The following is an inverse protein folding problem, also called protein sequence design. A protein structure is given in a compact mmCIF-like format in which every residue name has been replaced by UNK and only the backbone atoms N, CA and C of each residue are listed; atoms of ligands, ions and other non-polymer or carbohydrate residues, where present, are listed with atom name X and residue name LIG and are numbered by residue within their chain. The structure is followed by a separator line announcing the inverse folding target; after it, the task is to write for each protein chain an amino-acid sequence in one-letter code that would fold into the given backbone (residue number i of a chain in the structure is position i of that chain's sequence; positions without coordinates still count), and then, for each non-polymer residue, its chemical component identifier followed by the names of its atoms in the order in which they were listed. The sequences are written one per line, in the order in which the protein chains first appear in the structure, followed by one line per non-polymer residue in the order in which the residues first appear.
data_IF_084510287197
#
_entry.id   IF_084510287197
#
_cell.length_a   1.000
_cell.length_b   1.000
_cell.length_c   1.000
_cell.angle_alpha   90.00
_cell.angle_beta   90.00
_cell.angle_gamma   90.00
#
_symmetry.space_group_name_H-M   'P 1'
#
loop_
_entity.id
_entity.type
_entity.pdbx_description
1 polymer ?
#
# COMPACT_ATOMS: atom_id res chain seq x y z
N UNK A 1 -14.40 45.41 55.97
CA UNK A 1 -14.07 44.50 56.85
C UNK A 1 -14.78 43.60 56.97
N UNK A 2 -14.60 42.12 56.38
CA UNK A 2 -14.01 40.83 57.06
C UNK A 2 -13.51 40.23 56.35
N UNK A 3 -12.58 39.39 56.71
CA UNK A 3 -11.90 38.07 55.84
C UNK A 3 -12.33 36.72 55.87
N UNK A 4 -12.53 36.29 54.78
CA UNK A 4 -12.95 34.67 54.25
C UNK A 4 -11.42 34.17 53.80
N UNK A 5 -10.27 33.17 54.53
CA UNK A 5 -10.49 31.94 54.69
C UNK A 5 -9.38 31.25 53.62
N UNK A 6 -8.06 30.97 53.18
CA UNK A 6 -7.78 29.97 52.96
C UNK A 6 -7.83 28.54 53.44
N UNK A 7 -7.73 27.53 52.73
CA UNK A 7 -7.79 26.32 52.73
C UNK A 7 -6.21 25.64 52.48
N UNK A 8 -6.11 24.58 53.06
CA UNK A 8 -5.19 23.78 53.42
C UNK A 8 -4.59 23.01 51.78
N UNK A 9 -3.78 23.12 51.60
CA UNK A 9 -3.16 21.55 50.45
C UNK A 9 -2.85 20.89 51.26
N UNK A 10 -2.78 19.67 51.19
CA UNK A 10 -2.29 18.55 51.69
C UNK A 10 -1.28 17.71 50.31
N UNK A 11 -0.47 18.11 50.72
CA UNK A 11 0.92 16.88 50.52
C UNK A 11 0.63 15.27 50.57
N UNK A 12 0.37 14.73 49.73
CA UNK A 12 0.81 12.94 49.58
C UNK A 12 2.33 12.86 49.25
N UNK A 13 3.12 12.77 49.64
CA UNK A 13 4.68 12.19 49.72
C UNK A 13 4.61 10.53 49.10
N UNK A 14 5.30 10.17 47.89
CA UNK A 14 4.87 8.90 47.52
C UNK A 14 6.56 8.76 47.77
N UNK A 15 6.56 8.29 48.98
CA UNK A 15 7.80 7.14 49.64
C UNK A 15 7.80 6.04 48.39
N UNK A 16 9.10 6.23 47.95
CA UNK A 16 9.83 5.05 46.95
C UNK A 16 10.85 3.72 47.71
N UNK A 17 10.34 2.77 48.29
CA UNK A 17 11.32 1.59 48.57
C UNK A 17 12.19 1.55 47.83
N UNK A 18 13.53 1.21 47.95
CA UNK A 18 14.52 0.50 47.06
C UNK A 18 14.74 -0.79 47.69
N UNK A 19 14.32 -1.78 46.89
CA UNK A 19 15.65 -3.68 47.15
C UNK A 19 15.89 -3.68 46.05
N UNK A 20 17.06 -3.73 46.74
CA UNK A 20 18.51 -4.50 45.87
C UNK A 20 17.72 -5.76 45.59
N UNK A 21 18.61 -6.54 44.84
CA UNK A 21 19.09 -8.46 44.91
C UNK A 21 20.34 -8.22 43.79
N UNK A 22 21.11 -8.68 44.11
CA UNK A 22 22.33 -8.42 43.12
C UNK A 22 22.36 -10.07 43.31
N UNK A 23 23.13 -10.54 42.09
CA UNK A 23 24.21 -11.69 42.30
C UNK A 23 23.28 -12.78 41.76
N UNK A 24 23.61 -14.01 40.58
CA UNK A 24 24.82 -14.49 39.91
C UNK A 24 24.64 -15.36 38.85
N UNK A 25 25.46 -15.44 37.60
CA UNK A 25 25.96 -16.81 37.07
C UNK A 25 24.85 -17.10 36.28
N UNK A 26 24.54 -17.66 34.80
CA UNK A 26 24.86 -18.41 34.14
C UNK A 26 24.91 -18.16 33.05
N UNK A 27 26.12 -19.09 32.42
CA UNK A 27 27.20 -18.91 31.31
C UNK A 27 26.49 -19.42 29.76
N UNK A 28 27.45 -18.69 28.70
CA UNK A 28 27.57 -19.32 27.48
C UNK A 28 26.66 -19.23 26.11
N UNK A 29 26.12 -18.47 25.52
CA UNK A 29 26.38 -19.05 24.31
C UNK A 29 26.76 -17.98 23.36
N UNK A 30 27.72 -18.01 22.61
CA UNK A 30 28.43 -16.97 22.00
C UNK A 30 27.41 -17.55 20.16
N UNK A 31 26.79 -16.56 19.62
CA UNK A 31 26.08 -16.91 18.48
C UNK A 31 27.27 -16.02 17.65
N UNK A 32 27.84 -16.40 16.95
CA UNK A 32 28.59 -16.24 15.54
C UNK A 32 28.22 -15.03 15.14
N UNK A 33 28.32 -14.19 14.69
CA UNK A 33 28.05 -12.74 13.93
C UNK A 33 28.95 -13.31 12.49
N UNK A 34 27.87 -13.74 11.88
CA UNK A 34 28.86 -13.68 9.80
C UNK A 34 28.48 -12.18 9.70
N UNK A 35 29.79 -11.41 9.57
CA UNK A 35 29.70 -10.25 8.62
C UNK A 35 30.13 -10.84 7.05
N UNK A 36 29.46 -10.22 6.15
CA UNK A 36 29.47 -10.86 4.84
C UNK A 36 29.01 -9.33 4.26
N UNK A 37 29.62 -9.21 3.18
CA UNK A 37 30.02 -8.31 2.23
C UNK A 37 30.85 -7.00 2.62
N UNK A 38 31.67 -6.68 2.78
CA UNK A 38 32.57 -5.61 2.01
C UNK A 38 32.84 -5.87 0.44
N UNK A 39 31.27 -5.31 -0.54
CA UNK A 39 32.20 -5.10 -1.94
C UNK A 39 32.75 -4.37 -2.63
N UNK A 40 33.54 -4.62 -2.77
CA UNK A 40 34.70 -3.89 -3.93
C UNK A 40 34.23 -3.16 -4.89
N UNK A 41 34.67 -1.71 -4.81
CA UNK A 41 34.04 -0.79 -6.34
C UNK A 41 35.36 -1.11 -6.96
N UNK A 42 35.00 -1.83 -8.02
CA UNK A 42 35.56 -1.56 -9.05
C UNK A 42 34.76 -1.08 -10.15
N UNK A 43 36.03 0.24 -10.36
CA UNK A 43 34.66 1.43 -11.66
C UNK A 43 35.14 0.61 -13.19
N UNK A 44 33.28 0.78 -13.38
CA UNK A 44 33.43 -0.15 -14.80
C UNK A 44 33.77 0.99 -15.87
N UNK A 45 34.69 1.08 -16.28
CA UNK A 45 34.54 2.15 -17.37
C UNK A 45 33.91 1.59 -18.64
N UNK A 46 33.12 2.55 -19.07
CA UNK A 46 32.30 1.88 -20.53
C UNK A 46 33.00 1.95 -21.61
N UNK A 47 33.14 1.20 -23.08
CA UNK A 47 33.89 1.63 -23.90
C UNK A 47 33.19 2.74 -24.90
N UNK A 48 33.80 3.69 -25.20
CA UNK A 48 33.27 4.53 -26.18
C UNK A 48 33.57 3.88 -27.58
N UNK A 49 31.72 3.79 -27.89
CA UNK A 49 31.70 3.26 -29.25
C UNK A 49 31.78 4.83 -30.50
N UNK A 50 31.72 4.94 -31.64
CA UNK A 50 31.76 5.87 -32.08
C UNK A 50 30.40 6.92 -32.63
N UNK A 51 30.30 7.93 -32.62
CA UNK A 51 29.68 8.79 -33.42
C UNK A 51 29.37 8.40 -34.87
N UNK A 52 28.09 8.16 -34.91
CA UNK A 52 27.44 7.70 -36.82
C UNK A 52 26.09 8.86 -36.51
N UNK A 53 26.49 9.61 -37.36
CA UNK A 53 25.61 10.44 -37.57
C UNK A 53 24.61 10.05 -38.78
N UNK A 54 23.37 9.61 -38.83
CA UNK A 54 22.08 9.43 -39.68
C UNK A 54 21.00 10.03 -39.77
N UNK A 55 20.68 11.10 -40.28
CA UNK A 55 19.34 11.73 -39.82
C UNK A 55 18.78 11.42 -41.54
N UNK A 56 17.23 10.63 -40.93
CA UNK A 56 16.21 10.25 -41.69
C UNK A 56 14.70 9.88 -41.47
N UNK A 57 14.25 10.93 -40.58
CA UNK A 57 12.72 10.91 -41.71
C UNK A 57 11.58 9.57 -41.27
N UNK A 58 10.44 10.09 -41.14
CA UNK A 58 9.07 9.44 -41.08
C UNK A 58 8.53 8.38 -39.65
N UNK A 59 7.29 8.92 -39.83
CA UNK A 59 6.38 8.77 -38.96
C UNK A 59 5.77 7.49 -38.75
N UNK A 60 6.17 6.53 -37.62
CA UNK A 60 5.35 5.04 -38.11
C UNK A 60 4.18 4.87 -36.35
N UNK A 61 3.92 5.23 -36.03
CA UNK A 61 2.62 5.02 -34.59
C UNK A 61 3.35 3.09 -34.52
N UNK A 62 4.04 3.43 -33.51
CA UNK A 62 4.56 2.17 -33.14
C UNK A 62 3.56 1.44 -32.25
N UNK A 63 2.64 0.94 -32.48
CA UNK A 63 1.17 -0.03 -32.14
C UNK A 63 2.18 -0.73 -31.30
N UNK A 64 2.74 -1.15 -29.91
CA UNK A 64 3.06 -2.56 -29.14
C UNK A 64 2.15 -3.83 -29.41
N UNK A 65 2.08 -4.70 -29.97
CA UNK A 65 1.04 -6.12 -29.61
C UNK A 65 1.36 -6.28 -28.52
N UNK A 66 0.43 -6.03 -27.63
CA UNK A 66 0.63 -6.69 -26.02
C UNK A 66 -0.05 -8.29 -26.36
N UNK A 67 0.82 -9.45 -26.04
CA UNK A 67 0.70 -10.98 -26.03
C UNK A 67 -0.75 -10.69 -25.26
N UNK A 68 -1.99 -11.06 -25.66
CA UNK A 68 -3.00 -11.57 -24.85
C UNK A 68 -2.90 -12.19 -24.11
N UNK A 69 -2.51 -12.06 -22.95
CA UNK A 69 -2.97 -12.65 -21.62
C UNK A 69 -4.06 -13.05 -21.62
N UNK A 70 -3.64 -14.49 -21.84
CA UNK A 70 -4.70 -15.93 -22.03
C UNK A 70 -5.54 -15.95 -20.83
N UNK A 71 -6.69 -15.16 -20.89
CA UNK A 71 -7.97 -14.33 -20.44
C UNK A 71 -8.23 -15.70 -19.12
N UNK A 72 -8.05 -15.97 -17.68
CA UNK A 72 -8.25 -16.89 -17.38
C UNK A 72 -9.68 -17.38 -17.75
N UNK A 73 -9.98 -18.58 -17.38
CA UNK A 73 -11.43 -19.39 -17.82
C UNK A 73 -12.54 -18.71 -17.54
N UNK A 74 -13.48 -17.75 -18.24
CA UNK A 74 -14.41 -17.17 -18.01
C UNK A 74 -14.99 -17.34 -16.58
N UNK A 75 -15.42 -16.92 -15.65
CA UNK A 75 -16.30 -17.08 -14.55
C UNK A 75 -17.61 -16.86 -15.32
N UNK A 76 -19.21 -17.44 -15.09
CA UNK A 76 -20.32 -17.31 -15.30
C UNK A 76 -20.79 -15.61 -14.95
N UNK A 77 -20.86 -15.35 -16.45
CA UNK A 77 -20.88 -14.19 -16.49
C UNK A 77 -22.35 -13.97 -15.49
N UNK A 78 -22.36 -13.06 -14.27
CA UNK A 78 -23.37 -12.30 -13.77
C UNK A 78 -24.18 -11.21 -14.46
N UNK A 79 -25.65 -11.46 -15.35
CA UNK A 79 -26.13 -10.14 -15.84
C UNK A 79 -26.52 -9.15 -15.11
N UNK A 80 -25.97 -7.96 -15.21
CA UNK A 80 -26.44 -7.36 -14.40
C UNK A 80 -27.40 -6.13 -15.58
N UNK A 81 -28.64 -6.43 -15.33
CA UNK A 81 -29.76 -6.25 -16.01
C UNK A 81 -30.80 -6.47 -15.38
N UNK A 82 -31.82 -5.51 -14.70
CA UNK A 82 -33.41 -6.02 -14.51
C UNK A 82 -33.54 -5.89 -12.57
N UNK A 83 -34.14 -4.85 -12.21
CA UNK A 83 -34.99 -4.54 -10.60
C UNK A 83 -36.25 -5.77 -10.45
N UNK A 84 -36.18 -7.26 -10.47
CA UNK A 84 -37.28 -7.67 -9.78
C UNK A 84 -36.75 -8.91 -9.00
N UNK A 85 -36.94 -8.95 -7.68
CA UNK A 85 -36.73 -10.20 -7.23
C UNK A 85 -35.22 -10.75 -6.32
N UNK A 86 -35.22 -9.75 -5.93
CA UNK A 86 -33.72 -9.42 -4.53
C UNK A 86 -34.48 -10.24 -3.37
N UNK A 87 -35.95 -10.72 -3.02
CA UNK A 87 -36.04 -11.30 -1.91
C UNK A 87 -36.28 -12.75 -1.92
N UNK A 88 -35.96 -13.55 -2.27
CA UNK A 88 -35.81 -15.28 -1.96
C UNK A 88 -34.83 -16.34 -1.96
N UNK A 89 -33.38 -15.38 -2.01
CA UNK A 89 -32.63 -16.50 -1.76
C UNK A 89 -31.41 -15.78 -0.28
N UNK A 90 -31.78 -16.21 0.97
CA UNK A 90 -30.32 -16.61 2.18
C UNK A 90 -29.65 -17.22 1.43
N UNK A 91 -28.46 -16.85 0.54
CA UNK A 91 -27.81 -17.89 0.39
C UNK A 91 -26.40 -17.12 -1.24
N UNK A 92 -26.80 -16.07 -1.17
CA UNK A 92 -25.73 -15.54 -2.54
C UNK A 92 -25.13 -14.82 -1.63
N UNK A 93 -23.25 -14.97 -2.06
CA UNK A 93 -22.54 -13.98 -1.01
C UNK A 93 -22.98 -12.30 -1.44
N UNK A 94 -22.52 -11.50 -0.97
CA UNK A 94 -23.15 -9.87 -0.85
C UNK A 94 -22.25 -9.66 -1.90
N UNK A 95 -22.40 -8.55 -2.13
CA UNK A 95 -21.45 -7.68 -3.59
C UNK A 95 -20.10 -7.64 -3.05
N UNK A 96 -20.36 -7.27 -1.68
CA UNK A 96 -18.94 -6.95 -1.04
C UNK A 96 -17.48 -8.42 -1.10
N UNK A 97 -18.50 -9.66 -0.82
CA UNK A 97 -18.20 -10.88 -0.59
C UNK A 97 -17.44 -11.25 -2.04
N UNK A 98 -18.25 -11.11 -2.98
CA UNK A 98 -17.86 -11.26 -4.23
C UNK A 98 -16.54 -10.55 -4.73
N UNK A 99 -16.74 -9.55 -4.85
CA UNK A 99 -15.57 -8.43 -4.82
C UNK A 99 -14.24 -8.26 -4.45
N UNK A 100 -14.51 -8.57 -3.00
CA UNK A 100 -13.47 -9.07 -1.94
C UNK A 100 -12.29 -10.62 -2.34
N UNK A 101 -13.30 -11.63 -2.28
CA UNK A 101 -13.02 -13.03 -3.06
C UNK A 101 -12.18 -12.71 -4.68
N UNK A 102 -12.43 -12.52 -5.66
CA UNK A 102 -12.05 -11.74 -6.79
C UNK A 102 -10.76 -11.50 -6.92
N UNK A 103 -10.74 -10.09 -5.74
CA UNK A 103 -9.25 -9.15 -6.21
C UNK A 103 -8.09 -10.51 -5.55
N UNK A 104 -8.72 -10.74 -4.13
CA UNK A 104 -8.03 -12.01 -3.61
C UNK A 104 -7.10 -12.94 -4.61
N UNK A 105 -8.33 -13.59 -5.20
CA UNK A 105 -7.71 -14.44 -6.07
C UNK A 105 -6.69 -14.10 -7.35
N UNK A 106 -6.84 -12.76 -8.28
CA UNK A 106 -6.24 -11.69 -9.06
C UNK A 106 -4.98 -11.54 -8.07
N UNK A 107 -4.70 -11.31 -7.05
CA UNK A 107 -3.28 -10.84 -6.36
C UNK A 107 -2.75 -12.50 -6.02
N UNK A 108 -3.49 -13.20 -6.04
CA UNK A 108 -2.51 -14.86 -5.91
C UNK A 108 -2.15 -14.93 -7.17
N UNK A 109 -2.94 -14.93 -8.46
CA UNK A 109 -2.35 -15.20 -9.74
C UNK A 109 -1.31 -14.41 -10.19
N UNK A 110 -1.11 -13.15 -9.83
CA UNK A 110 0.29 -11.96 -10.10
C UNK A 110 1.10 -12.49 -9.18
N UNK A 111 1.26 -13.28 -8.04
CA UNK A 111 1.85 -13.08 -7.35
C UNK A 111 2.77 -14.53 -8.01
N UNK A 112 1.82 -15.91 -8.22
CA UNK A 112 2.03 -16.83 -8.63
C UNK A 112 3.31 -16.54 -10.04
N UNK A 113 2.71 -15.65 -10.74
CA UNK A 113 3.80 -15.39 -11.98
C UNK A 113 5.50 -15.15 -11.84
N UNK A 114 5.51 -14.65 -9.84
CA UNK A 114 6.69 -14.17 -10.16
C UNK A 114 7.52 -13.03 -10.59
N UNK A 115 6.55 -11.67 -10.89
CA UNK A 115 7.09 -10.85 -11.69
C UNK A 115 7.70 -10.06 -10.77
N UNK A 116 9.04 -9.46 -11.58
CA UNK A 116 10.09 -9.17 -10.68
C UNK A 116 9.84 -7.85 -11.34
N UNK A 117 10.07 -6.53 -10.25
CA UNK A 117 9.67 -5.35 -10.27
C UNK A 117 10.75 -4.71 -11.66
N UNK A 118 9.70 -3.38 -12.51
CA UNK A 118 10.82 -3.38 -13.60
C UNK A 118 11.35 -4.28 -14.66
N UNK A 119 10.52 -5.48 -14.51
CA UNK A 119 10.97 -6.42 -15.46
C UNK A 119 10.34 -6.87 -16.84
N UNK A 120 9.53 -6.07 -16.76
CA UNK A 120 8.17 -5.83 -18.04
C UNK A 120 7.63 -4.79 -17.87
N UNK A 121 6.94 -4.65 -18.90
CA UNK A 121 5.61 -3.34 -18.98
C UNK A 121 4.93 -3.72 -18.23
N UNK A 122 4.54 -2.26 -16.67
CA UNK A 122 3.95 -2.58 -15.89
C UNK A 122 3.81 -3.00 -14.54
N UNK A 123 5.13 -3.78 -14.69
CA UNK A 123 5.68 -4.25 -13.43
C UNK A 123 6.31 -3.11 -11.95
N UNK A 124 6.00 -2.22 -12.05
CA UNK A 124 6.67 -0.96 -10.91
C UNK A 124 5.04 -1.26 -10.43
N UNK A 125 4.95 -0.50 -8.82
CA UNK A 125 4.42 -0.45 -8.21
C UNK A 125 2.81 -0.05 -8.61
N UNK A 126 2.75 1.19 -9.11
CA UNK A 126 1.75 1.40 -10.07
C UNK A 126 1.50 0.45 -11.24
N UNK A 127 2.30 0.04 -11.55
CA UNK A 127 1.94 -0.57 -12.85
C UNK A 127 1.37 -2.06 -12.41
N UNK A 128 1.72 -2.52 -11.66
CA UNK A 128 1.05 -4.13 -11.01
C UNK A 128 -0.55 -3.63 -10.47
N UNK A 129 -0.93 -2.23 -10.14
CA UNK A 129 -1.49 -2.07 -9.72
C UNK A 129 -2.68 -1.89 -11.02
N UNK A 130 -2.42 -1.31 -11.92
CA UNK A 130 -3.30 -0.92 -13.35
C UNK A 130 -2.88 -2.45 -13.66
N UNK A 131 -2.60 -3.68 -13.78
CA UNK A 131 -2.72 -4.90 -13.97
C UNK A 131 -3.89 -5.14 -13.21
N UNK A 132 -4.16 -4.87 -12.04
CA UNK A 132 -5.13 -5.13 -10.93
C UNK A 132 -6.61 -4.61 -11.82
N UNK A 133 -6.10 -3.26 -12.28
CA UNK A 133 -7.46 -3.00 -12.63
C UNK A 133 -7.92 -2.92 -13.99
N UNK A 134 -6.99 -3.78 -14.98
CA UNK A 134 -7.36 -4.42 -16.25
C UNK A 134 -8.15 -5.34 -15.91
N UNK A 135 -8.19 -6.26 -15.14
CA UNK A 135 -8.80 -7.58 -14.35
C UNK A 135 -10.32 -7.04 -13.74
N UNK A 136 -9.91 -6.16 -12.90
CA UNK A 136 -11.33 -5.66 -12.45
C UNK A 136 -12.35 -4.97 -13.12
N UNK A 137 -11.89 -4.37 -14.28
CA UNK A 137 -12.95 -3.52 -15.07
C UNK A 137 -13.40 -4.49 -16.01
N UNK A 138 -12.37 -5.78 -16.50
CA UNK A 138 -13.28 -6.91 -17.11
C UNK A 138 -14.46 -7.65 -16.06
N UNK A 139 -14.23 -7.73 -15.04
CA UNK A 139 -15.63 -8.27 -13.83
C UNK A 139 -16.56 -7.58 -13.22
N UNK A 140 -16.09 -5.94 -12.94
CA UNK A 140 -17.14 -4.95 -12.57
C UNK A 140 -16.83 -3.78 -12.94
N UNK A 141 -17.61 -3.96 -14.41
CA UNK A 141 -17.65 -2.60 -15.32
C UNK A 141 -18.22 -1.68 -15.12
N UNK A 142 -18.96 -1.59 -14.04
CA UNK A 142 -19.89 -0.29 -13.56
C UNK A 142 -19.27 0.35 -12.98
N UNK A 143 -17.44 0.44 -12.50
CA UNK A 143 -17.05 0.95 -11.51
C UNK A 143 -16.03 1.78 -12.90
N UNK A 144 -15.59 3.18 -12.34
CA UNK A 144 -14.79 3.64 -13.31
C UNK A 144 -13.30 3.74 -12.69
N UNK A 145 -12.49 3.62 -13.75
CA UNK A 145 -11.24 3.23 -13.34
C UNK A 145 -10.34 3.91 -14.19
N UNK A 146 -9.04 4.47 -13.50
CA UNK A 146 -8.07 5.36 -14.12
C UNK A 146 -7.83 4.40 -15.05
N UNK A 147 -7.19 5.12 -16.52
CA UNK A 147 -6.43 4.24 -17.40
C UNK A 147 -4.70 4.65 -17.14
N UNK A 148 -3.82 3.75 -17.98
CA UNK A 148 -2.96 3.64 -17.99
C UNK A 148 -2.51 5.14 -18.45
N UNK A 149 -2.99 5.82 -19.73
CA UNK A 149 -2.54 6.52 -20.11
C UNK A 149 -3.00 8.02 -19.50
N UNK A 150 -4.26 8.13 -18.87
CA UNK A 150 -4.47 9.22 -17.80
C UNK A 150 -3.83 9.26 -16.65
N UNK A 151 -3.51 7.94 -16.32
CA UNK A 151 -2.74 8.37 -14.44
C UNK A 151 -1.82 6.89 -14.51
N UNK A 152 -1.13 6.80 -15.42
CA UNK A 152 0.03 5.53 -15.23
C UNK A 152 0.81 5.81 -13.92
N UNK A 153 1.54 7.20 -12.97
CA UNK A 153 2.36 6.84 -11.70
C UNK A 153 1.26 6.97 -10.68
N UNK A 154 2.02 6.53 -9.75
CA UNK A 154 1.50 6.90 -8.36
C UNK A 154 1.24 7.90 -7.80
N UNK A 155 1.24 9.06 -8.23
CA UNK A 155 1.03 10.53 -8.07
C UNK A 155 -0.39 11.06 -9.14
N UNK A 156 -0.14 10.37 -10.10
CA UNK A 156 -1.36 10.62 -11.61
C UNK A 156 -2.56 10.44 -10.45
N UNK A 157 -2.11 8.78 -10.27
CA UNK A 157 -3.41 8.01 -9.79
C UNK A 157 -4.12 8.86 -8.42
N UNK A 158 -3.08 9.24 -7.62
CA UNK A 158 -3.47 10.10 -6.22
C UNK A 158 -4.43 11.28 -6.97
N UNK A 159 -3.80 12.35 -7.56
CA UNK A 159 -4.62 12.93 -8.54
C UNK A 159 -6.08 12.94 -9.27
N UNK A 160 -5.83 11.91 -10.04
CA UNK A 160 -6.97 11.00 -10.13
C UNK A 160 -7.81 11.16 -9.72
N UNK A 161 -8.01 10.10 -8.63
CA UNK A 161 -8.81 10.14 -7.43
C UNK A 161 -9.25 11.13 -6.41
N UNK A 162 -8.37 12.60 -7.19
CA UNK A 162 -8.83 13.66 -5.83
C UNK A 162 -9.60 14.15 -6.79
N UNK A 163 -9.37 14.63 -8.03
CA UNK A 163 -10.08 15.67 -8.81
C UNK A 163 -11.64 14.85 -9.10
N UNK A 164 -11.48 13.60 -8.78
CA UNK A 164 -13.02 12.77 -8.43
C UNK A 164 -13.55 12.76 -7.09
N UNK A 165 -13.35 13.48 -6.29
CA UNK A 165 -13.84 13.37 -4.60
C UNK A 165 -13.37 12.14 -4.28
N UNK A 166 -12.50 11.16 -4.38
CA UNK A 166 -12.14 9.97 -3.87
C UNK A 166 -11.06 9.30 -3.26
N UNK A 167 -10.25 10.50 -3.03
CA UNK A 167 -9.55 10.48 -2.61
C UNK A 167 -9.25 11.56 -0.67
N UNK A 168 -9.29 10.28 -0.06
CA UNK A 168 -9.09 10.50 1.50
C UNK A 168 -7.30 10.77 1.80
N UNK A 169 -7.22 11.96 2.06
CA UNK A 169 -5.61 12.00 2.63
C UNK A 169 -5.98 12.24 4.72
N UNK A 170 -4.48 11.18 4.75
CA UNK A 170 -4.41 11.03 5.94
C UNK A 170 -3.80 11.68 6.68
N UNK A 171 -3.74 12.14 7.81
CA UNK A 171 -3.46 13.12 8.60
C UNK A 171 -3.22 12.13 10.16
N UNK A 172 -3.68 11.53 10.29
CA UNK A 172 -3.69 10.24 11.35
C UNK A 172 -4.03 8.81 11.45
N UNK A 173 -2.99 8.15 11.00
CA UNK A 173 -2.94 6.64 10.14
C UNK A 173 -3.68 6.04 11.67
N UNK A 174 -3.19 6.17 12.86
CA UNK A 174 -3.47 5.26 13.66
C UNK A 174 -4.86 5.24 13.83
N UNK A 175 -5.78 6.24 13.64
CA UNK A 175 -7.25 7.05 14.16
C UNK A 175 -7.94 6.77 12.45
N UNK A 176 -7.29 6.11 11.65
CA UNK A 176 -7.97 6.06 9.93
C UNK A 176 -7.99 4.24 10.17
N UNK A 177 -7.93 3.78 10.38
CA UNK A 177 -7.79 2.50 10.31
C UNK A 177 -9.43 1.65 10.26
N UNK A 178 -10.64 2.89 10.35
CA UNK A 178 -11.76 2.55 9.81
C UNK A 178 -11.85 2.92 8.13
N UNK A 179 -10.77 3.29 7.10
CA UNK A 179 -10.76 3.58 6.69
C UNK A 179 -9.91 2.49 5.33
N UNK A 180 -9.51 1.24 6.24
CA UNK A 180 -8.54 0.12 5.50
C UNK A 180 -9.65 -0.80 5.25
N UNK A 181 -10.14 -1.23 4.26
CA UNK A 181 -10.80 -2.48 3.60
C UNK A 181 -10.58 -2.70 2.38
N UNK A 182 -10.89 -4.14 1.92
CA UNK A 182 -9.84 -5.03 0.65
C UNK A 182 -10.62 -3.68 -0.11
N UNK A 183 -9.81 -4.06 -1.52
CA UNK A 183 -10.20 -2.81 -2.45
C UNK A 183 -9.52 -1.64 -2.08
N UNK A 184 -9.02 -1.00 -0.93
CA UNK A 184 -8.69 0.28 -0.31
C UNK A 184 -6.81 0.12 -0.88
N UNK A 185 -6.75 1.18 -1.82
CA UNK A 185 -5.65 1.83 -2.91
C UNK A 185 -4.73 2.72 -1.53
N UNK A 186 -3.90 2.24 -0.86
CA UNK A 186 -3.11 2.59 0.04
C UNK A 186 -2.09 3.33 -0.63
N UNK A 187 -1.67 4.90 -0.25
CA UNK A 187 -0.75 6.06 -0.58
C UNK A 187 0.41 6.02 0.23
N UNK A 188 1.42 5.92 0.35
CA UNK A 188 2.72 6.21 1.20
C UNK A 188 3.59 7.20 0.47
N UNK A 189 4.27 7.49 1.83
CA UNK A 189 4.86 8.73 1.43
C UNK A 189 6.39 8.12 1.47
N UNK A 190 7.83 9.71 1.23
CA UNK A 190 9.05 9.43 1.31
C UNK A 190 9.19 8.42 2.41
N UNK A 191 10.31 7.78 2.37
CA UNK A 191 11.18 6.91 3.48
C UNK A 191 11.44 7.70 4.56
N UNK A 192 11.07 7.42 5.67
CA UNK A 192 11.65 8.35 6.89
C UNK A 192 10.84 9.76 7.07
N UNK A 193 10.32 10.35 6.16
CA UNK A 193 9.84 11.17 6.67
C UNK A 193 8.45 11.49 6.97
N UNK A 194 7.85 12.42 7.56
CA UNK A 194 6.72 12.67 8.26
C UNK A 194 5.77 13.68 7.48
N UNK A 195 4.83 13.63 7.24
CA UNK A 195 3.81 14.57 7.13
C UNK A 195 2.65 14.57 8.00
N UNK A 196 2.49 15.98 8.04
CA UNK A 196 1.37 16.56 9.25
C UNK A 196 0.51 17.50 8.03
N UNK A 197 -0.48 17.04 8.17
CA UNK A 197 -1.70 18.02 7.29
C UNK A 197 -1.37 17.97 5.47
N UNK A 198 -0.69 17.15 4.71
CA UNK A 198 0.04 17.22 3.40
C UNK A 198 -1.30 17.28 2.63
N UNK A 199 -1.09 18.36 1.61
CA UNK A 199 -2.00 18.58 0.55
C UNK A 199 -1.54 18.03 -0.49
N UNK A 200 -3.12 17.92 -1.34
CA UNK A 200 -3.19 17.27 -2.47
C UNK A 200 -1.71 17.93 -2.99
N UNK A 201 -1.16 19.15 -3.45
CA UNK A 201 0.35 19.76 -4.43
C UNK A 201 1.33 18.94 -3.62
N UNK A 202 1.20 18.63 -2.30
CA UNK A 202 2.52 18.21 -1.63
C UNK A 202 3.14 16.81 -2.15
N UNK A 203 1.44 16.15 -2.45
CA UNK A 203 1.29 14.73 -2.41
C UNK A 203 1.57 14.06 -3.88
N UNK A 204 1.59 15.34 -4.37
CA UNK A 204 1.31 14.71 -6.09
C UNK A 204 2.75 15.16 -6.70
N UNK A 205 3.45 16.11 -5.99
CA UNK A 205 4.88 16.74 -6.32
C UNK A 205 5.62 15.35 -6.29
N UNK A 206 7.01 15.57 -7.40
CA UNK A 206 7.38 14.43 -7.50
C UNK A 206 8.80 14.58 -6.72
N UNK A 207 9.21 13.56 -5.76
CA UNK A 207 10.26 13.70 -4.85
C UNK A 207 9.76 14.21 -3.20
N UNK A 208 8.56 14.72 -3.11
CA UNK A 208 8.21 15.28 -2.01
C UNK A 208 7.02 14.73 -1.42
N UNK A 209 6.29 13.86 -1.84
CA UNK A 209 4.97 13.22 -1.80
C UNK A 209 5.32 11.94 -1.40
N UNK A 210 4.12 11.22 -2.31
CA UNK A 210 3.81 9.84 -2.76
C UNK A 210 5.28 9.24 -3.11
N UNK A 211 5.79 8.07 -2.89
CA UNK A 211 7.00 7.31 -3.64
C UNK A 211 5.92 6.27 -3.84
N UNK A 212 5.09 5.50 -2.99
CA UNK A 212 4.78 4.01 -3.17
C UNK A 212 3.06 4.04 -3.02
N UNK A 213 2.61 3.04 -3.69
CA UNK A 213 1.10 2.24 -3.73
C UNK A 213 1.06 0.79 -3.12
N UNK A 214 -0.20 0.58 -3.08
CA UNK A 214 -0.53 -1.19 -2.84
C UNK A 214 -1.95 -1.02 -2.77
N UNK A 215 -2.45 -2.78 -2.94
CA UNK A 215 -4.02 -2.56 -3.06
C UNK A 215 -4.33 -3.39 -1.33
N UNK A 216 -4.71 -3.31 -0.48
CA UNK A 216 -5.47 -3.76 0.38
C UNK A 216 -6.79 -4.87 -0.28
N UNK A 217 -6.13 -6.01 0.37
CA UNK A 217 -6.39 -7.41 0.05
C UNK A 217 -7.22 -8.42 0.93
N UNK A 218 -6.55 -8.21 2.31
CA UNK A 218 -7.58 -8.91 3.66
C UNK A 218 -7.27 -7.41 4.65
N UNK A 219 -7.71 -7.55 5.84
CA UNK A 219 -7.96 -6.50 6.98
C UNK A 219 -8.47 -7.40 8.10
N UNK A 220 -7.54 -7.48 9.25
CA UNK A 220 -7.54 -8.38 10.48
C UNK A 220 -8.10 -7.19 11.04
N UNK A 221 -9.10 -7.78 12.58
CA UNK A 221 -10.02 -6.86 13.29
C UNK A 221 -9.50 -7.40 14.54
N UNK A 222 -9.79 -6.66 15.61
CA UNK A 222 -10.31 -7.10 16.67
C UNK A 222 -11.81 -7.62 17.14
N UNK A 223 -11.88 -8.13 18.49
CA UNK A 223 -13.34 -7.68 19.02
C UNK A 223 -14.25 -6.90 18.89
N UNK A 224 -13.43 -5.79 19.00
CA UNK A 224 -14.56 -4.37 18.74
C UNK A 224 -14.74 -3.78 17.31
N UNK A 225 -14.14 -4.94 15.80
CA UNK A 225 -14.01 -4.41 14.86
C UNK A 225 -13.46 -3.32 14.58
N UNK A 226 -12.43 -3.02 15.55
CA UNK A 226 -11.33 -2.23 15.15
C UNK A 226 -9.91 -2.75 13.93
N UNK A 227 -9.83 -2.39 13.09
CA UNK A 227 -8.54 -2.77 11.75
C UNK A 227 -7.81 -2.85 12.73
N UNK A 228 -6.59 -4.18 13.15
CA UNK A 228 -5.25 -3.90 13.59
C UNK A 228 -4.15 -4.61 12.88
N UNK A 229 -4.67 -5.18 12.02
CA UNK A 229 -3.41 -5.18 10.47
C UNK A 229 -4.33 -4.97 9.20
N UNK A 230 -3.46 -5.40 8.29
CA UNK A 230 -3.97 -5.58 6.82
C UNK A 230 -3.04 -5.97 5.97
N UNK A 231 -3.64 -7.41 4.72
CA UNK A 231 -2.43 -7.57 3.91
C UNK A 231 -2.60 -6.39 2.72
N UNK A 232 -1.44 -6.35 2.02
CA UNK A 232 -1.42 -5.55 0.87
C UNK A 232 -0.62 -6.36 -0.43
N UNK A 233 -1.58 -6.19 -1.42
CA UNK A 233 -0.52 -7.11 -2.50
C UNK A 233 0.14 -5.27 -3.13
N UNK A 234 1.51 -6.26 -3.90
CA UNK A 234 1.83 -4.63 -4.44
C UNK A 234 3.16 -5.32 -5.33
N UNK A 235 3.71 -4.29 -5.81
CA UNK A 235 5.47 -4.72 -6.52
C UNK A 235 6.44 -3.99 -5.24
N UNK A 236 7.28 -4.76 -4.52
CA UNK A 236 7.72 -4.22 -3.58
C UNK A 236 9.09 -3.51 -3.08
N UNK A 237 9.44 -3.69 -4.78
CA UNK A 237 10.72 -2.73 -5.12
C UNK A 237 11.85 -3.60 -5.71
N UNK A 238 13.12 -2.90 -6.36
CA UNK A 238 13.90 -3.66 -7.58
C UNK A 238 14.28 -5.16 -6.57
N UNK A 239 14.28 -6.00 -7.33
CA UNK A 239 14.79 -7.60 -7.56
C UNK A 239 13.89 -8.29 -6.59
N UNK A 240 12.14 -7.79 -5.87
CA UNK A 240 11.67 -8.45 -5.25
C UNK A 240 10.56 -8.52 -6.44
N UNK A 241 9.75 -9.83 -6.28
CA UNK A 241 8.24 -10.35 -7.13
C UNK A 241 7.39 -9.19 -6.27
N UNK A 242 6.77 -8.75 -6.97
CA UNK A 242 4.75 -8.63 -6.19
C UNK A 242 4.40 -9.98 -5.66
N UNK A 243 3.93 -9.24 -4.79
CA UNK A 243 3.36 -10.12 -3.27
C UNK A 243 2.35 -9.44 -2.62
N UNK A 244 2.10 -10.55 -1.68
CA UNK A 244 0.88 -10.24 -0.64
C UNK A 244 2.03 -9.66 0.40
N UNK A 245 2.44 -8.81 0.95
CA UNK A 245 2.83 -8.68 2.00
C UNK A 245 1.91 -8.26 3.13
N UNK A 246 2.36 -9.20 4.31
CA UNK A 246 0.94 -9.34 6.00
C UNK A 246 1.42 -8.21 6.44
N UNK A 247 0.33 -8.16 7.50
CA UNK A 247 1.05 -7.52 8.72
C UNK A 247 1.15 -6.33 8.84
N UNK A 248 0.71 -5.42 8.60
CA UNK A 248 0.94 -3.90 7.94
C UNK A 248 0.06 -3.11 9.42
N UNK A 249 0.56 -3.74 10.65
CA UNK A 249 0.42 -3.06 11.97
C UNK A 249 -0.67 -1.51 12.39
N UNK A 250 -1.14 -1.30 12.78
CA UNK A 250 -1.65 -0.44 13.51
C UNK A 250 -0.94 0.24 14.68
N UNK A 251 -0.55 -0.76 15.85
CA UNK A 251 0.61 -0.57 16.51
C UNK A 251 1.97 -1.37 15.77
N UNK A 252 2.87 -0.82 15.64
CA UNK A 252 4.14 -1.57 15.33
C UNK A 252 4.87 -1.76 15.88
N UNK A 253 5.56 -3.37 16.11
CA UNK A 253 6.32 -4.11 17.18
C UNK A 253 7.83 -2.85 17.71
N UNK A 254 7.92 -2.09 16.42
CA UNK A 254 9.09 -0.96 16.66
C UNK A 254 8.29 0.56 16.36
N UNK A 255 8.58 1.13 17.74
CA UNK A 255 7.88 2.58 17.63
C UNK A 255 8.42 3.76 16.89
N UNK A 256 9.59 3.54 15.71
CA UNK A 256 10.25 4.39 14.98
C UNK A 256 9.40 3.88 13.78
N UNK A 257 8.14 2.83 13.36
CA UNK A 257 7.91 2.49 12.03
C UNK A 257 6.29 3.33 12.48
N UNK A 258 5.72 3.72 11.31
CA UNK A 258 4.46 4.57 11.28
C UNK A 258 3.53 3.17 11.49
N UNK A 259 2.01 3.63 11.71
CA UNK A 259 0.88 2.98 12.19
C UNK A 259 0.45 2.63 10.68
N UNK A 260 0.60 1.19 10.28
CA UNK A 260 -0.35 0.92 9.02
C UNK A 260 0.55 1.26 7.63
N UNK A 261 2.14 1.81 8.03
CA UNK A 261 2.88 2.02 7.37
C UNK A 261 3.56 1.42 6.69
N UNK A 262 4.19 1.51 5.24
CA UNK A 262 5.12 0.64 4.19
C UNK A 262 6.59 0.92 5.04
N UNK A 263 6.76 -0.22 5.70
CA UNK A 263 8.08 0.31 6.67
C UNK A 263 8.32 1.60 7.17
N UNK A 264 9.25 2.19 6.87
CA UNK A 264 9.55 3.73 7.35
C UNK A 264 8.60 4.39 6.39
N UNK A 265 7.60 4.25 5.30
CA UNK A 265 6.40 4.93 4.42
C UNK A 265 5.66 5.38 4.99
N UNK A 266 5.24 6.68 5.77
CA UNK A 266 3.41 6.63 6.16
C UNK A 266 2.65 6.27 5.05
N UNK A 267 1.11 5.97 5.91
CA UNK A 267 0.24 6.28 5.03
C UNK A 267 -0.07 7.26 5.15
N UNK A 268 -0.19 8.08 3.60
CA UNK A 268 -1.14 9.23 3.73
C UNK A 268 -1.77 10.01 2.71
N UNK A 269 -2.39 8.37 2.00
CA UNK A 269 -3.87 9.02 1.29
C UNK A 269 -4.29 7.48 1.18
N UNK A 270 -5.37 7.55 1.00
CA UNK A 270 -6.59 6.24 0.62
C UNK A 270 -7.51 6.68 -0.55
N UNK A 271 -7.97 5.61 -1.29
CA UNK A 271 -8.81 5.84 -2.33
C UNK A 271 -9.52 4.50 -2.30
N UNK A 272 -10.41 3.98 -3.46
CA UNK A 272 -10.77 2.39 -3.77
C UNK A 272 -10.79 2.18 -4.62
N UNK A 273 -11.07 1.33 -5.76
CA UNK A 273 -10.86 0.49 -6.31
C UNK A 273 -12.59 0.72 -7.50
N UNK A 274 -14.13 0.74 -6.11
CA UNK A 274 -15.07 0.98 -6.13
C UNK A 274 -15.28 2.14 -6.36
N UNK A 275 -15.05 3.07 -7.32
CA UNK A 275 -15.46 4.11 -7.06
C UNK A 275 -16.51 4.17 -8.11
N UNK A 276 -17.63 4.76 -7.83
CA UNK A 276 -19.02 4.76 -8.39
C UNK A 276 -19.25 6.35 -8.59
#
# INVERSE_FOLDING_TARGET
MTKRKMLPFLALGFLLVTTGVRAEDISNSAMVRQDSSRANTQAFTPPSAPFGILAGFWGGSLSFPYPALDAPSALPAIAANGPVLYSLMAGLPSREAVFNGYLQRLAGEYESQHILYRSVPLSDCSGMFHRLLQQMKAAFPAFVYPEVTEARSTRALAQWYYDRNALHIIEDAANSGHLIKPGAIMFFGQIGKKYRQPSIEQLTTYGQGIMHIGTVIEVEKDEQGQVTAYTMFHARGRGKPASHTRHYLQRPNNSSLPAFGNWRQQWIAVAYIDTQ
#
